data_IF_801019298767
#
_entry.id   IF_801019298767
#
_cell.length_a   1.000
_cell.length_b   1.000
_cell.length_c   1.000
_cell.angle_alpha   90.00
_cell.angle_beta   90.00
_cell.angle_gamma   90.00
#
_symmetry.space_group_name_H-M   'P 1'
#
loop_
_entity.id
_entity.type
_entity.pdbx_description
1 polymer ?
#
# COMPACT_ATOMS: atom_id res chain seq x y z
N UNK A 1 1.94 -0.78 6.20
CA UNK A 1 1.19 -1.88 6.76
C UNK A 1 1.23 -3.38 5.82
N UNK A 2 1.65 -4.19 6.36
CA UNK A 2 0.91 -5.43 5.05
C UNK A 2 -0.38 -6.06 5.19
N UNK A 3 -0.59 -6.06 4.31
CA UNK A 3 -2.37 -7.05 4.25
C UNK A 3 -1.74 -8.31 3.54
N UNK A 4 -1.97 -9.53 4.09
CA UNK A 4 -2.07 -11.11 3.18
C UNK A 4 -2.73 -11.92 3.36
N UNK A 5 -3.15 -12.79 2.38
CA UNK A 5 -4.60 -14.31 2.78
C UNK A 5 -4.97 -13.53 1.77
N UNK A 6 -4.94 -12.68 0.87
CA UNK A 6 -6.34 -11.90 0.21
C UNK A 6 -6.64 -13.24 -0.99
N UNK A 7 -7.34 -12.67 -1.80
CA UNK A 7 -7.73 -13.91 -2.88
C UNK A 7 -6.63 -14.48 -3.52
N UNK A 8 -7.22 -15.98 -3.88
CA UNK A 8 -6.03 -16.85 -4.00
C UNK A 8 -6.02 -16.64 -6.02
N UNK A 9 -4.68 -16.38 -6.53
CA UNK A 9 -3.52 -16.19 -7.33
C UNK A 9 -3.93 -16.78 -8.58
N UNK A 10 -4.42 -17.09 -9.52
CA UNK A 10 -3.99 -17.85 -10.76
C UNK A 10 -2.42 -17.69 -10.59
N UNK A 11 -1.77 -18.72 -10.94
CA UNK A 11 -0.62 -19.48 -10.77
C UNK A 11 -0.07 -18.33 -10.05
N UNK A 12 0.17 -18.22 -8.82
CA UNK A 12 0.51 -17.29 -7.72
C UNK A 12 0.18 -17.24 -6.93
N UNK A 13 0.95 -16.40 -5.87
CA UNK A 13 0.50 -16.72 -4.74
C UNK A 13 -1.07 -15.74 -4.33
N UNK A 14 -0.87 -16.17 -2.64
CA UNK A 14 -2.48 -15.58 -2.38
C UNK A 14 -2.35 -14.29 -2.45
N UNK A 15 -3.01 -13.43 -2.91
CA UNK A 15 -2.97 -11.74 -3.27
C UNK A 15 -2.52 -11.07 -2.12
N UNK A 16 -1.10 -10.27 -2.31
CA UNK A 16 -0.87 -9.34 -0.76
C UNK A 16 -0.77 -8.16 -1.44
N UNK A 17 -1.16 -6.97 -0.09
CA UNK A 17 -0.81 -5.62 -0.41
C UNK A 17 -0.23 -5.26 0.76
N UNK A 18 1.10 -4.39 0.46
CA UNK A 18 1.58 -3.40 1.23
C UNK A 18 1.73 -2.12 1.21
N UNK A 19 1.46 -1.29 1.82
CA UNK A 19 0.95 -0.22 1.93
C UNK A 19 1.83 0.69 2.56
N UNK A 20 2.66 1.46 1.52
CA UNK A 20 3.47 2.63 1.81
C UNK A 20 2.91 4.02 2.29
N UNK A 21 2.74 4.25 3.46
CA UNK A 21 2.35 5.48 3.68
C UNK A 21 3.76 6.32 3.79
N UNK A 22 3.17 7.61 2.96
CA UNK A 22 3.92 8.94 3.19
C UNK A 22 3.63 9.84 3.61
N UNK A 23 4.44 11.14 4.55
CA UNK A 23 4.02 12.13 5.14
C UNK A 23 2.90 13.10 4.10
N UNK A 24 1.90 13.49 4.04
CA UNK A 24 0.87 14.31 2.51
C UNK A 24 -0.14 14.94 3.55
N UNK A 25 -0.46 16.27 3.16
CA UNK A 25 -1.79 17.01 3.76
C UNK A 25 -3.15 16.33 3.36
N UNK A 26 -3.10 15.25 2.65
CA UNK A 26 -4.32 14.74 2.12
C UNK A 26 -3.96 13.29 2.03
N UNK A 27 -5.44 12.31 2.82
CA UNK A 27 -5.12 10.88 2.38
C UNK A 27 -5.33 10.66 0.92
N UNK A 28 -4.50 10.26 0.09
CA UNK A 28 -5.14 9.96 -1.07
C UNK A 28 -3.56 9.23 -1.60
N UNK A 29 -4.30 7.86 -2.81
CA UNK A 29 -3.47 7.17 -2.90
C UNK A 29 -2.56 7.57 -4.71
N UNK A 30 -1.39 7.59 -4.41
CA UNK A 30 -0.33 7.89 -5.36
C UNK A 30 -0.58 6.96 -6.63
N UNK A 31 -0.59 5.87 -6.23
CA UNK A 31 -0.55 4.43 -7.51
C UNK A 31 -0.51 3.25 -6.90
N UNK A 32 -0.45 2.13 -7.82
CA UNK A 32 -0.30 1.19 -7.36
C UNK A 32 0.74 0.30 -8.11
N UNK A 33 1.48 -0.23 -7.62
CA UNK A 33 2.83 -1.11 -8.46
C UNK A 33 2.44 -2.99 -8.10
N UNK A 34 2.65 -3.48 -9.20
CA UNK A 34 2.61 -5.18 -9.09
C UNK A 34 4.42 -5.23 -9.24
N UNK A 35 4.90 -5.38 -8.20
CA UNK A 35 6.37 -5.79 -9.16
C UNK A 35 7.10 -7.59 -9.02
N UNK A 36 5.95 -8.24 -8.44
CA UNK A 36 5.55 -9.43 -8.91
C UNK A 36 4.54 -10.08 -8.87
N UNK A 37 4.13 -11.24 -9.15
CA UNK A 37 2.56 -11.61 -9.45
C UNK A 37 1.77 -11.58 -8.39
N UNK A 38 0.66 -10.78 -8.05
CA UNK A 38 -0.15 -10.94 -7.19
C UNK A 38 0.28 -10.03 -5.94
N UNK A 39 1.32 -9.83 -5.72
CA UNK A 39 2.33 -8.71 -4.75
C UNK A 39 1.88 -7.68 -5.43
N UNK A 40 1.53 -6.16 -4.31
CA UNK A 40 1.08 -5.13 -4.53
C UNK A 40 1.85 -3.94 -3.54
N UNK A 41 2.35 -3.21 -4.05
CA UNK A 41 2.70 -2.01 -3.25
C UNK A 41 1.88 -0.41 -3.45
N UNK A 42 1.32 -0.55 -2.47
CA UNK A 42 0.28 0.51 -2.43
C UNK A 42 0.78 2.51 -1.80
N UNK A 43 2.21 2.84 -2.71
CA UNK A 43 2.44 4.22 -2.55
C UNK A 43 1.00 5.02 -2.04
N UNK A 44 0.78 5.50 -0.46
CA UNK A 44 -0.43 6.72 -0.28
C UNK A 44 0.37 7.34 0.60
N UNK A 45 -0.09 8.99 0.59
CA UNK A 45 -0.35 9.70 0.97
C UNK A 45 -1.03 10.03 2.48
N UNK A 46 -0.50 10.56 3.57
CA UNK A 46 -1.53 10.54 4.64
C UNK A 46 -1.16 11.75 5.56
N UNK A 47 -1.84 12.32 6.19
CA UNK A 47 -2.03 13.75 7.52
C UNK A 47 -1.28 13.20 8.51
N UNK A 48 -1.59 11.69 8.77
CA UNK A 48 -1.34 10.73 9.88
C UNK A 48 0.56 11.15 10.01
N UNK A 49 1.14 10.89 9.00
CA UNK A 49 2.58 11.26 9.22
C UNK A 49 3.16 12.93 9.25
N UNK A 50 2.36 13.46 9.33
CA UNK A 50 2.75 15.07 9.39
C UNK A 50 2.75 15.20 10.39
N UNK A 51 4.37 15.31 10.87
CA UNK A 51 4.41 15.70 12.53
C UNK A 51 4.45 17.63 12.44
N UNK A 52 4.18 18.23 11.72
CA UNK A 52 4.31 19.63 11.53
C UNK A 52 3.42 20.50 12.28
N UNK A 53 2.82 20.12 13.25
CA UNK A 53 1.76 20.91 14.39
C UNK A 53 2.20 20.14 15.26
N UNK A 54 2.97 20.58 16.35
CA UNK A 54 2.92 20.24 18.04
C UNK A 54 3.49 21.71 18.65
#
# INVERSE_FOLDING_TARGET
>A
MLFTNGEGCWNGPDRSLKVKLRCGLKTELTGVDEPSRCEYILPSHSPFLYSGFA
#
